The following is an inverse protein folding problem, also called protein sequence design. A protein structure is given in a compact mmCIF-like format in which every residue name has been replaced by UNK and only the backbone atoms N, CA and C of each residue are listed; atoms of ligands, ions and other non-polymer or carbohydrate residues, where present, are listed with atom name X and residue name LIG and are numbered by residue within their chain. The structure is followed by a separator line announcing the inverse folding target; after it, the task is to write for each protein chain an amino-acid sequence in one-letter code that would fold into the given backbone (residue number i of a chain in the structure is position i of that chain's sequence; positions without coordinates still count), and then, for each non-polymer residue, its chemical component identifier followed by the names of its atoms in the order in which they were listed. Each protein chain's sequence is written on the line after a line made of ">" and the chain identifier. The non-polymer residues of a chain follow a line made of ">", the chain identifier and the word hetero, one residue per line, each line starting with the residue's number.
data_IF_124144779708
#
_entry.id   IF_124144779708
#
_cell.length_a   1.000
_cell.length_b   1.000
_cell.length_c   1.000
_cell.angle_alpha   90.00
_cell.angle_beta   90.00
_cell.angle_gamma   90.00
#
_symmetry.space_group_name_H-M   'P 1'
#
loop_
_entity.id
_entity.type
_entity.pdbx_description
1 polymer ?
#
# COMPACT_ATOMS: atom_id res chain seq x y z
N UNK A 1 69.88 -17.77 19.82
CA UNK A 1 69.08 -16.93 19.30
C UNK A 1 67.31 -17.28 19.70
N UNK A 2 67.11 -16.54 20.79
CA UNK A 2 65.26 -16.67 20.91
C UNK A 2 64.40 -16.85 19.66
N UNK A 3 63.92 -17.91 19.80
CA UNK A 3 62.65 -18.23 18.53
C UNK A 3 61.63 -17.27 18.97
N UNK A 4 61.38 -16.41 18.04
CA UNK A 4 59.93 -15.64 18.47
C UNK A 4 58.51 -16.37 17.75
N UNK A 5 58.09 -17.72 18.57
CA UNK A 5 57.26 -18.74 18.21
C UNK A 5 55.73 -17.86 18.57
N UNK A 6 55.34 -16.69 17.51
CA UNK A 6 53.64 -16.60 17.48
C UNK A 6 53.17 -17.93 17.43
N UNK A 7 51.97 -17.84 18.75
CA UNK A 7 51.56 -18.75 19.02
C UNK A 7 50.24 -18.93 18.10
N UNK A 8 50.04 -20.34 17.58
CA UNK A 8 48.68 -20.42 16.35
C UNK A 8 47.20 -19.69 17.55
N UNK A 9 47.21 -19.71 18.63
CA UNK A 9 45.97 -19.05 19.23
C UNK A 9 46.09 -17.48 19.52
N UNK A 10 47.16 -16.78 19.61
CA UNK A 10 46.97 -15.44 19.18
C UNK A 10 46.54 -14.94 17.51
N UNK A 11 47.25 -15.71 16.33
CA UNK A 11 46.48 -15.47 15.06
C UNK A 11 45.12 -15.63 15.23
N UNK A 12 44.68 -16.94 15.92
CA UNK A 12 43.17 -17.09 15.88
C UNK A 12 42.26 -16.22 16.93
N UNK A 13 42.66 -15.54 17.63
CA UNK A 13 42.34 -14.42 18.81
C UNK A 13 42.14 -13.64 17.81
N UNK A 14 43.47 -12.55 16.63
CA UNK A 14 42.93 -11.61 16.30
C UNK A 14 42.19 -11.67 14.75
N UNK A 15 42.34 -12.78 14.49
CA UNK A 15 41.06 -13.43 13.35
C UNK A 15 39.21 -13.21 14.06
N UNK A 16 39.29 -13.92 15.15
CA UNK A 16 38.09 -13.35 15.71
C UNK A 16 37.22 -12.54 16.04
N UNK A 17 38.19 -11.21 15.95
CA UNK A 17 37.68 -9.42 16.04
C UNK A 17 37.21 -9.10 14.52
N UNK A 18 37.52 -9.93 14.13
CA UNK A 18 37.60 -8.96 12.24
C UNK A 18 36.53 -9.72 11.71
N UNK A 19 35.54 -10.62 12.15
CA UNK A 19 34.01 -10.66 11.81
C UNK A 19 33.68 -10.04 12.21
N UNK A 20 33.22 -9.63 13.53
CA UNK A 20 32.28 -8.12 14.02
C UNK A 20 32.27 -7.31 12.92
N UNK A 21 33.16 -7.02 12.52
CA UNK A 21 33.54 -5.78 12.07
C UNK A 21 33.10 -5.64 10.53
N UNK A 22 33.51 -6.65 10.23
CA UNK A 22 32.86 -7.21 8.52
C UNK A 22 31.44 -7.48 8.57
N UNK A 23 30.42 -7.53 9.63
CA UNK A 23 29.42 -8.04 9.26
C UNK A 23 28.55 -6.17 9.99
N UNK A 24 29.29 -5.53 10.72
CA UNK A 24 28.90 -4.59 11.14
C UNK A 24 28.70 -3.59 9.44
N UNK A 25 30.22 -3.88 8.91
CA UNK A 25 30.54 -2.98 7.40
C UNK A 25 29.01 -3.37 6.17
N UNK A 26 28.72 -4.75 6.29
CA UNK A 26 27.74 -5.04 4.98
C UNK A 26 26.52 -4.73 5.81
N UNK A 27 26.51 -4.67 6.67
CA UNK A 27 24.90 -4.34 7.32
C UNK A 27 24.81 -2.77 6.97
N UNK A 28 25.53 -1.86 7.25
CA UNK A 28 25.72 -0.32 6.75
C UNK A 28 25.18 0.34 6.16
N UNK A 29 25.34 -0.29 4.42
CA UNK A 29 25.12 0.03 3.24
C UNK A 29 23.68 -0.27 2.64
N UNK A 30 23.04 -1.32 3.69
CA UNK A 30 21.65 -1.90 3.85
C UNK A 30 21.33 -1.23 4.65
N UNK A 31 21.08 -0.75 5.71
CA UNK A 31 20.25 0.25 6.28
C UNK A 31 20.37 1.51 6.09
N UNK A 32 21.56 2.19 5.26
CA UNK A 32 21.02 3.58 4.15
C UNK A 32 20.78 3.86 2.90
N UNK A 33 21.00 2.38 2.51
CA UNK A 33 19.50 2.22 1.03
C UNK A 33 18.16 2.32 1.32
N UNK A 34 18.04 1.77 2.83
CA UNK A 34 16.27 1.50 3.33
C UNK A 34 15.48 3.20 3.26
N UNK A 35 15.25 3.71 2.23
CA UNK A 35 13.87 4.89 2.22
C UNK A 35 12.85 4.45 2.77
N UNK A 36 12.79 4.77 4.55
CA UNK A 36 11.66 4.57 5.16
C UNK A 36 10.30 5.23 4.67
N UNK A 37 9.53 5.13 4.27
CA UNK A 37 8.31 6.18 3.85
C UNK A 37 7.26 5.74 4.70
N UNK A 38 6.54 6.52 5.22
CA UNK A 38 5.51 6.38 6.28
C UNK A 38 4.38 6.27 4.84
N UNK A 39 3.46 4.81 4.42
CA UNK A 39 2.37 5.17 3.65
C UNK A 39 1.01 5.05 4.14
N UNK A 40 0.11 5.59 3.89
CA UNK A 40 -1.38 6.43 4.30
C UNK A 40 -2.29 6.00 3.66
N UNK A 41 -3.47 5.27 3.68
CA UNK A 41 -4.48 5.05 3.25
C UNK A 41 -5.48 5.77 3.54
N UNK A 42 -6.17 6.25 3.25
CA UNK A 42 -6.79 7.55 3.57
C UNK A 42 -8.28 7.29 2.57
N UNK A 43 -9.70 8.02 2.68
CA UNK A 43 -10.82 7.92 2.61
C UNK A 43 -11.39 9.03 2.88
N UNK A 44 -11.11 9.77 1.48
CA UNK A 44 -12.23 11.18 1.25
C UNK A 44 -13.62 11.03 0.88
N UNK A 45 -14.53 11.61 0.98
CA UNK A 45 -16.01 11.30 0.61
C UNK A 45 -16.42 12.57 -0.02
N UNK A 46 -16.64 12.51 -1.08
CA UNK A 46 -16.59 13.79 -2.07
C UNK A 46 -18.72 13.72 -2.14
N UNK A 47 -18.92 14.69 -1.27
CA UNK A 47 -20.08 15.46 -1.58
C UNK A 47 -20.57 16.07 -3.23
N UNK A 48 -21.48 14.72 -4.55
CA UNK A 48 -21.66 15.22 -5.37
C UNK A 48 -22.89 15.90 -5.42
N UNK A 49 -23.21 16.54 -4.32
CA UNK A 49 -24.63 17.48 -4.29
C UNK A 49 -25.47 16.36 -4.23
N UNK A 50 -26.75 16.37 -5.06
CA UNK A 50 -28.20 15.85 -4.93
C UNK A 50 -28.17 14.41 -5.27
N UNK A 51 -26.90 13.92 -5.56
CA UNK A 51 -26.68 12.56 -6.78
C UNK A 51 -26.23 11.84 -5.67
N UNK A 52 -25.61 12.26 -4.41
CA UNK A 52 -25.33 11.46 -3.00
C UNK A 52 -23.45 11.75 -2.89
N UNK A 53 -23.12 10.69 -1.35
CA UNK A 53 -21.74 11.25 -1.39
C UNK A 53 -20.61 10.03 -1.65
N UNK A 54 -19.71 10.04 -3.27
CA UNK A 54 -19.07 8.98 -3.14
C UNK A 54 -17.53 8.99 -2.68
N UNK A 55 -17.20 7.40 -2.46
CA UNK A 55 -15.73 7.67 -2.06
C UNK A 55 -14.98 7.44 -2.47
N UNK A 56 -13.83 8.19 -2.16
CA UNK A 56 -12.14 8.13 -3.07
C UNK A 56 -11.49 7.28 -2.14
N UNK A 57 -10.82 6.23 -2.06
CA UNK A 57 -9.97 6.16 -1.59
C UNK A 57 -8.52 6.44 -2.11
N UNK A 58 -7.18 7.08 -1.45
CA UNK A 58 -6.57 7.55 -1.27
C UNK A 58 -5.46 6.82 -0.78
N UNK A 59 -3.82 6.39 -1.62
CA UNK A 59 -2.86 6.43 -0.97
C UNK A 59 -1.98 6.96 -1.36
N UNK A 60 -1.18 7.61 -0.31
CA UNK A 60 -0.34 9.01 0.31
C UNK A 60 0.80 8.37 0.39
N UNK A 61 2.22 8.79 -0.10
CA UNK A 61 3.38 8.55 0.91
C UNK A 61 3.65 9.95 1.75
N UNK A 62 3.66 9.80 3.31
CA UNK A 62 4.67 10.98 3.74
C UNK A 62 5.69 11.65 3.62
N UNK A 63 6.38 11.31 2.90
CA UNK A 63 7.70 11.46 2.67
C UNK A 63 8.59 10.36 1.05
N UNK A 64 8.54 11.46 -0.11
CA UNK A 64 9.16 10.49 -0.78
C UNK A 64 8.16 10.12 -2.09
N UNK A 65 8.04 9.28 -3.03
CA UNK A 65 7.16 8.96 -4.04
C UNK A 65 7.39 7.47 -3.77
N UNK A 66 5.66 6.94 -3.90
CA UNK A 66 5.50 5.71 -4.08
C UNK A 66 6.17 4.76 -4.78
N UNK A 67 6.58 3.82 -4.80
CA UNK A 67 7.15 3.03 -6.14
C UNK A 67 6.54 2.09 -7.22
N UNK A 68 6.91 2.17 -8.39
CA UNK A 68 6.12 1.27 -9.15
C UNK A 68 6.17 0.25 -8.75
N UNK A 69 4.83 -0.28 -8.50
CA UNK A 69 4.84 -2.37 -8.44
C UNK A 69 4.42 -2.48 -6.81
N UNK A 70 3.74 -0.84 -6.31
CA UNK A 70 3.04 -1.25 -5.33
C UNK A 70 1.99 -1.84 -5.63
N UNK A 71 1.50 -3.18 -4.67
CA UNK A 71 0.29 -3.80 -5.22
C UNK A 71 -0.72 -3.30 -3.91
N UNK A 72 -1.80 -2.75 -4.35
CA UNK A 72 -3.36 -2.30 -3.40
C UNK A 72 -4.60 -3.65 -3.29
N UNK A 73 -4.92 -3.35 -2.57
CA UNK A 73 -6.37 -4.21 -2.73
C UNK A 73 -7.62 -3.57 -2.58
N UNK A 74 -8.76 -3.48 -3.23
CA UNK A 74 -10.39 -3.59 -2.99
C UNK A 74 -10.93 -4.61 -2.65
N UNK A 75 -11.63 -4.65 -1.72
CA UNK A 75 -12.53 -5.98 -1.12
C UNK A 75 -13.90 -5.09 -0.74
N UNK A 76 -15.12 -6.26 -1.09
CA UNK A 76 -16.06 -6.04 -0.82
C UNK A 76 -16.83 -7.32 -1.79
N UNK A 77 -18.18 -7.46 -1.26
CA UNK A 77 -19.45 -8.43 -2.01
C UNK A 77 -19.48 -7.70 -3.00
N UNK A 78 -19.72 -6.14 -3.18
CA UNK A 78 -19.99 -5.65 -4.43
C UNK A 78 -19.20 -4.99 -5.22
N UNK A 79 -18.06 -5.15 -5.20
CA UNK A 79 -17.36 -4.81 -6.01
C UNK A 79 -17.09 -4.71 -7.73
N UNK A 80 -17.87 -5.49 -8.14
CA UNK A 80 -18.25 -5.95 -9.36
C UNK A 80 -19.53 -5.03 -9.37
N UNK A 81 -20.28 -4.88 -8.69
CA UNK A 81 -21.24 -3.91 -9.09
C UNK A 81 -21.12 -2.19 -9.16
N UNK A 82 -19.90 -1.69 -9.23
CA UNK A 82 -19.47 -0.56 -8.88
C UNK A 82 -18.18 -0.80 -10.06
N UNK A 83 -18.21 0.99 -10.65
CA UNK A 83 -17.53 1.52 -12.03
C UNK A 83 -16.28 2.21 -10.58
N UNK A 84 -15.60 2.16 -10.90
CA UNK A 84 -14.16 2.47 -10.30
C UNK A 84 -13.30 3.37 -11.44
N UNK A 85 -12.96 4.46 -11.03
CA UNK A 85 -11.88 4.83 -11.89
C UNK A 85 -10.47 5.44 -11.07
N UNK A 86 -9.61 5.14 -12.12
CA UNK A 86 -8.34 5.24 -10.54
C UNK A 86 -7.31 6.39 -11.17
N UNK A 87 -6.05 6.73 -10.72
CA UNK A 87 -5.28 7.76 -10.96
C UNK A 87 -3.91 7.51 -10.41
N UNK A 88 -2.85 7.31 -11.41
CA UNK A 88 -1.53 6.28 -11.34
C UNK A 88 -1.90 5.00 -10.67
N UNK A 89 -2.98 4.09 -11.10
CA UNK A 89 -3.00 2.90 -10.82
C UNK A 89 -3.73 1.76 -12.06
N UNK A 90 -3.03 1.01 -11.71
CA UNK A 90 -3.83 -0.12 -12.88
C UNK A 90 -4.64 -0.90 -12.08
N UNK A 91 -6.06 -1.15 -12.82
CA UNK A 91 -7.05 -2.29 -12.24
C UNK A 91 -6.71 -3.17 -12.54
N UNK A 92 -6.59 -4.67 -12.06
CA UNK A 92 -6.39 -5.70 -12.58
C UNK A 92 -7.85 -6.56 -12.16
N UNK A 93 -7.37 -7.75 -12.84
CA UNK A 93 -8.74 -8.51 -12.80
C UNK A 93 -9.54 -9.11 -11.24
N UNK A 94 -10.36 -8.74 -10.80
CA UNK A 94 -11.90 -9.39 -9.80
C UNK A 94 -11.27 -10.33 -10.19
N UNK A 95 -10.84 -10.86 -8.29
CA UNK A 95 -11.22 -12.15 -8.20
C UNK A 95 -11.87 -12.43 -7.12
N UNK A 96 -12.94 -13.08 -6.96
CA UNK A 96 -14.24 -12.70 -5.89
C UNK A 96 -14.36 -11.87 -5.92
N UNK A 97 -14.36 -11.75 -4.95
CA UNK A 97 -14.62 -10.25 -4.30
C UNK A 97 -13.90 -9.25 -3.87
N UNK A 98 -12.36 -9.30 -4.14
CA UNK A 98 -11.30 -8.53 -4.39
C UNK A 98 -10.85 -8.44 -5.53
N UNK A 99 -10.51 -6.82 -6.28
CA UNK A 99 -10.03 -6.51 -7.30
C UNK A 99 -8.62 -5.99 -6.89
N UNK A 100 -7.20 -6.24 -7.25
CA UNK A 100 -5.86 -5.92 -7.02
C UNK A 100 -5.81 -4.64 -7.83
N UNK A 101 -5.13 -3.81 -7.47
CA UNK A 101 -4.45 -2.26 -7.91
C UNK A 101 -3.03 -2.27 -7.96
N UNK A 102 -2.52 -2.16 -8.88
CA UNK A 102 -1.38 -1.45 -8.83
C UNK A 102 -0.35 -0.53 -9.50
N UNK A 103 0.06 0.42 -9.12
CA UNK A 103 1.17 1.44 -8.83
C UNK A 103 2.17 1.55 -10.40
N UNK A 104 1.61 2.11 -11.43
CA UNK A 104 2.34 2.43 -12.76
C UNK A 104 3.03 3.04 -12.90
N UNK A 105 2.94 4.51 -12.26
CA UNK A 105 3.69 5.81 -12.48
C UNK A 105 4.30 6.02 -10.68
N UNK A 106 5.50 5.84 -10.50
CA UNK A 106 5.75 6.43 -9.32
C UNK A 106 5.22 7.95 -8.88
N UNK A 107 4.73 8.40 -7.80
CA UNK A 107 3.56 9.50 -7.67
C UNK A 107 3.65 9.46 -6.37
N UNK A 108 3.67 10.61 -6.04
CA UNK A 108 3.33 11.15 -4.26
C UNK A 108 1.70 10.26 -3.62
N UNK A 109 0.95 10.93 -4.65
CA UNK A 109 -0.81 10.39 -4.16
C UNK A 109 -1.16 9.11 -5.77
N UNK A 110 -1.74 8.81 -5.01
CA UNK A 110 -2.72 7.45 -5.92
C UNK A 110 -4.49 7.60 -5.83
N UNK A 111 -4.93 7.37 -6.29
CA UNK A 111 -6.70 7.37 -6.01
C UNK A 111 -7.34 6.37 -6.67
N UNK A 112 -8.21 5.73 -6.35
CA UNK A 112 -9.12 4.71 -6.85
C UNK A 112 -10.58 5.50 -6.35
N UNK A 113 -11.47 6.29 -6.80
CA UNK A 113 -13.28 7.15 -7.05
C UNK A 113 -14.33 6.05 -7.34
N UNK A 114 -15.00 5.94 -6.76
CA UNK A 114 -16.38 5.37 -7.75
C UNK A 114 -16.63 6.76 -8.40
N UNK A 115 -17.36 5.62 -9.41
CA UNK A 115 -18.10 6.34 -10.52
C UNK A 115 -19.00 6.42 -11.40
N UNK A 116 -20.00 4.77 -10.43
CA UNK A 116 -20.66 4.45 -11.44
C UNK A 116 -21.54 3.01 -10.53
N UNK A 117 -22.84 2.66 -10.76
CA UNK A 117 -23.25 1.85 -10.40
C UNK A 117 -23.99 0.73 -11.79
N UNK A 118 -23.55 -0.66 -11.84
CA UNK A 118 -24.01 -1.56 -12.50
C UNK A 118 -25.13 -1.85 -12.05
N UNK A 119 -25.49 -2.53 -10.61
CA UNK A 119 -26.52 -2.95 -10.16
C UNK A 119 -26.41 -2.48 -8.69
N UNK A 120 -28.10 -2.72 -8.28
CA UNK A 120 -28.07 -2.12 -6.87
C UNK A 120 -27.66 -3.34 -5.99
N UNK A 121 -27.50 -2.45 -5.01
CA UNK A 121 -26.54 -3.43 -3.80
C UNK A 121 -26.80 -2.47 -2.12
N UNK A 122 -27.06 -3.49 -1.16
CA UNK A 122 -27.75 -2.84 0.10
C UNK A 122 -26.22 -2.39 0.73
N UNK A 123 -26.03 -1.86 1.85
CA UNK A 123 -24.80 -1.41 2.95
C UNK A 123 -23.84 -2.56 2.50
N UNK A 124 -22.40 -2.37 1.93
CA UNK A 124 -21.91 -3.41 1.87
C UNK A 124 -20.09 -2.28 2.15
N UNK A 125 -19.43 -2.98 2.94
CA UNK A 125 -18.31 -2.07 3.57
C UNK A 125 -17.29 -2.69 2.42
N UNK A 126 -16.26 -1.24 1.73
CA UNK A 126 -15.49 -1.66 0.88
C UNK A 126 -14.00 -0.75 1.87
N UNK A 127 -13.26 -2.28 1.70
CA UNK A 127 -12.09 -1.75 2.28
C UNK A 127 -11.13 -2.08 1.39
N UNK A 128 -10.52 -0.77 1.38
CA UNK A 128 -8.96 -0.33 0.44
C UNK A 128 -7.80 -0.65 1.35
N UNK A 129 -6.73 -1.69 0.85
CA UNK A 129 -5.85 -1.83 1.34
C UNK A 129 -4.57 -2.01 0.84
N UNK A 130 -3.46 -1.77 1.72
CA UNK A 130 -2.11 -1.87 0.96
C UNK A 130 -1.69 -3.21 1.19
N UNK A 131 -1.05 -4.14 0.13
CA UNK A 131 -0.93 -5.77 0.12
C UNK A 131 0.34 -5.88 0.08
N UNK A 132 1.56 -5.03 -0.71
CA UNK A 132 3.04 -5.17 -0.48
C UNK A 132 3.40 -3.77 -1.30
N UNK A 133 4.99 -3.50 -0.72
CA UNK A 133 5.84 -2.96 -1.18
C UNK A 133 6.74 -3.56 -2.25
N UNK A 134 7.71 -2.90 -3.47
CA UNK A 134 8.95 -3.36 -3.88
C UNK A 134 9.53 -3.44 -3.66
N UNK A 135 10.75 -4.67 -3.95
CA UNK A 135 11.43 -4.53 -3.19
C UNK A 135 12.44 -3.31 -2.08
N UNK A 136 13.01 -3.19 -1.28
CA UNK A 136 13.98 -1.99 -0.66
C UNK A 136 12.71 -1.02 -0.13
N UNK A 137 11.70 -0.76 -0.57
CA UNK A 137 10.88 -0.07 0.25
C UNK A 137 10.44 -0.52 1.54
N UNK A 138 10.16 0.03 2.73
CA UNK A 138 9.81 -0.19 3.25
C UNK A 138 8.86 0.77 4.55
N UNK A 139 7.46 0.28 4.67
CA UNK A 139 6.90 1.16 5.64
C UNK A 139 7.06 0.80 6.96
N UNK A 140 7.24 2.19 7.31
CA UNK A 140 7.19 2.39 9.43
C UNK A 140 5.78 2.55 10.05
N UNK A 141 4.75 2.25 9.11
CA UNK A 141 3.55 2.38 9.60
C UNK A 141 2.18 1.64 9.00
N UNK A 142 2.35 0.52 9.57
CA UNK A 142 1.43 -1.33 9.21
C UNK A 142 0.40 -0.51 9.78
N UNK A 143 -0.36 0.45 10.94
CA UNK A 143 -1.74 0.58 11.11
C UNK A 143 -2.66 1.65 10.24
N UNK A 144 -2.14 2.31 8.98
CA UNK A 144 -2.68 2.55 8.61
C UNK A 144 -2.53 2.90 7.21
N UNK A 145 -2.66 1.16 6.71
CA UNK A 145 -2.48 0.63 5.59
C UNK A 145 -3.43 0.15 4.76
N UNK A 146 -5.23 0.18 5.89
CA UNK A 146 -6.15 0.17 5.34
C UNK A 146 -7.20 0.96 5.88
N UNK A 147 -8.32 1.78 5.07
CA UNK A 147 -9.20 2.20 5.11
C UNK A 147 -10.60 1.46 4.33
N UNK A 148 -11.55 1.65 5.11
CA UNK A 148 -12.92 1.27 4.62
C UNK A 148 -14.02 2.23 4.83
N UNK A 149 -15.21 2.02 3.70
CA UNK A 149 -15.98 2.72 3.53
C UNK A 149 -17.64 1.48 3.52
N UNK A 150 -18.44 2.34 4.25
CA UNK A 150 -19.62 1.70 3.66
C UNK A 150 -20.37 2.05 2.93
N UNK A 151 -20.69 1.65 1.71
CA UNK A 151 -21.64 1.97 0.36
C UNK A 151 -22.57 1.41 -0.21
N UNK A 152 -24.20 2.28 0.01
CA UNK A 152 -25.04 1.20 -0.71
C UNK A 152 -25.41 1.88 -2.03
N UNK A 153 -25.67 1.08 -2.89
CA UNK A 153 -26.07 1.68 -4.71
C UNK A 153 -27.91 1.22 -4.71
N UNK A 154 -27.99 2.02 -4.95
CA UNK A 154 -29.47 1.92 -5.89
C UNK A 154 -29.51 2.56 -7.34
N UNK A 155 -29.54 1.64 -7.85
CA UNK A 155 -29.96 1.78 -9.72
C UNK A 155 -31.64 2.47 -9.79
N UNK A 156 -31.76 3.41 -9.42
CA UNK A 156 -32.98 3.86 -9.46
C UNK A 156 -33.04 4.69 -10.55
N UNK A 157 -33.42 3.97 -11.49
CA UNK A 157 -34.05 5.18 -13.12
C UNK A 157 -35.16 5.93 -12.80
N UNK A 158 -35.05 7.60 -12.86
CA UNK A 158 -33.82 7.84 -14.32
C UNK A 158 -32.60 8.48 -13.17
N UNK A 159 -32.53 8.01 -12.37
CA UNK A 159 -31.54 9.02 -11.41
C UNK A 159 -30.32 7.68 -10.70
N UNK A 160 -29.35 7.82 -11.57
CA UNK A 160 -28.66 6.58 -10.81
C UNK A 160 -28.12 7.03 -9.72
N UNK A 161 -28.45 6.85 -8.38
CA UNK A 161 -28.14 7.59 -7.22
C UNK A 161 -27.12 6.49 -6.49
N UNK A 162 -25.87 7.16 -5.73
CA UNK A 162 -25.27 6.70 -4.67
C UNK A 162 -25.86 7.13 -3.87
N UNK A 163 -25.34 6.29 -2.39
CA UNK A 163 -25.78 6.61 -1.07
C UNK A 163 -24.40 5.87 0.05
N UNK A 164 -23.03 6.44 -0.42
CA UNK A 164 -22.02 5.99 0.20
C UNK A 164 -22.55 6.59 1.83
N UNK A 165 -22.00 5.89 2.84
CA UNK A 165 -22.21 6.05 4.37
C UNK A 165 -20.98 6.10 4.34
N UNK A 166 -20.10 7.47 4.39
CA UNK A 166 -18.83 7.21 4.78
C UNK A 166 -18.69 7.06 6.49
N UNK A 167 -18.68 6.32 7.11
CA UNK A 167 -18.33 6.22 8.77
C UNK A 167 -16.70 6.20 8.54
#
# INVERSE_FOLDING_TARGET
>A
MPENNISRRTLAKSAAWSVPVVAVAVAAPMAAASNTTDYIVSRNCALLGVLGSLPTFTLSASTGTIPVGTVLTLTAPAVANVNLTTSGLSAGVLTGTTRTFTVTTAATTVSVAFTGINTAFLLQNFTFALVSLPTGSVDTNLGNNIATANVSGTSRSPLPGFTGVCL
#
